data_IF_549260269316
#
_entry.id   IF_549260269316
#
_cell.length_a   1.000
_cell.length_b   1.000
_cell.length_c   1.000
_cell.angle_alpha   90.00
_cell.angle_beta   90.00
_cell.angle_gamma   90.00
#
_symmetry.space_group_name_H-M   'P 1'
#
loop_
_entity.id
_entity.type
_entity.pdbx_description
1 polymer ?
#
# COMPACT_ATOMS: atom_id res chain seq x y z
N UNK A 1 -11.39 -27.06 2.86
CA UNK A 1 -9.82 -27.01 2.60
C UNK A 1 -9.68 -25.43 2.41
N UNK A 2 -10.05 -24.41 3.02
CA UNK A 2 -10.23 -23.38 2.87
C UNK A 2 -9.46 -22.30 3.91
N UNK A 3 -8.46 -23.34 4.31
CA UNK A 3 -8.00 -22.69 5.56
C UNK A 3 -6.00 -22.23 5.60
N UNK A 4 -6.29 -22.41 4.02
CA UNK A 4 -4.23 -22.03 3.66
C UNK A 4 -4.26 -20.99 3.03
N UNK A 5 -5.15 -20.27 1.87
CA UNK A 5 -5.62 -19.08 1.07
C UNK A 5 -5.15 -18.24 1.49
N UNK A 6 -5.61 -17.91 2.73
CA UNK A 6 -5.52 -16.28 3.22
C UNK A 6 -4.61 -15.64 3.48
N UNK A 7 -3.43 -16.74 4.33
CA UNK A 7 -2.13 -16.46 4.84
C UNK A 7 -1.36 -16.17 3.63
N UNK A 8 -1.23 -16.79 2.81
CA UNK A 8 -0.02 -16.84 1.57
C UNK A 8 -0.52 -15.69 0.86
N UNK A 9 -1.99 -15.57 0.24
CA UNK A 9 -1.87 -13.76 -0.20
C UNK A 9 -1.96 -12.52 0.71
N UNK A 10 -2.13 -12.72 2.21
CA UNK A 10 -1.96 -11.66 2.86
C UNK A 10 -0.46 -11.47 2.98
N UNK A 11 0.78 -12.23 3.06
CA UNK A 11 2.06 -12.43 2.95
C UNK A 11 2.28 -11.93 1.81
N UNK A 12 2.13 -12.09 0.43
CA UNK A 12 2.15 -11.53 -0.97
C UNK A 12 1.36 -10.43 -1.27
N UNK A 13 0.62 -9.97 -0.77
CA UNK A 13 0.27 -7.95 -0.83
C UNK A 13 1.38 -7.46 -0.11
N UNK A 14 2.11 -8.01 1.18
CA UNK A 14 2.63 -7.29 1.59
C UNK A 14 3.70 -6.76 1.41
N UNK A 15 4.50 -7.80 0.42
CA UNK A 15 5.48 -7.76 -0.42
C UNK A 15 5.26 -6.83 -1.56
N UNK A 16 4.36 -7.18 -2.10
CA UNK A 16 4.05 -6.36 -3.22
C UNK A 16 4.16 -4.48 -2.77
N UNK A 17 3.49 -4.62 -1.32
CA UNK A 17 3.82 -2.82 -0.96
C UNK A 17 5.00 -2.75 -0.40
N UNK A 18 5.24 -3.38 0.44
CA UNK A 18 7.41 -2.98 0.74
C UNK A 18 7.84 -2.96 -0.68
N UNK A 19 7.80 -3.61 -1.45
CA UNK A 19 8.21 -3.26 -3.35
C UNK A 19 7.93 -1.95 -3.58
N UNK A 20 6.76 -1.50 -3.76
CA UNK A 20 6.18 -0.07 -3.82
C UNK A 20 6.79 0.79 -2.99
N UNK A 21 6.63 0.76 -1.88
CA UNK A 21 7.26 1.99 -0.69
C UNK A 21 8.72 1.64 -0.96
N UNK A 22 9.67 0.66 -1.03
CA UNK A 22 11.27 0.78 -1.54
C UNK A 22 11.18 1.82 -3.08
N UNK A 23 10.61 1.09 -3.85
CA UNK A 23 10.53 1.91 -5.07
C UNK A 23 10.50 3.13 -5.43
N UNK A 24 9.52 4.01 -4.30
CA UNK A 24 9.20 5.16 -4.14
C UNK A 24 10.36 5.79 -3.62
N UNK A 25 10.91 5.34 -2.55
CA UNK A 25 11.81 5.70 -1.74
C UNK A 25 13.31 5.73 -2.71
N UNK A 26 13.16 4.27 -3.36
CA UNK A 26 14.68 5.03 -4.05
C UNK A 26 14.57 6.02 -5.28
N UNK A 27 13.37 6.16 -5.94
CA UNK A 27 13.51 7.08 -6.85
C UNK A 27 13.11 8.80 -6.82
N UNK A 28 12.51 8.69 -5.40
CA UNK A 28 12.25 10.33 -4.66
C UNK A 28 12.73 10.41 -3.36
N UNK A 29 13.46 9.45 -2.42
CA UNK A 29 14.44 10.08 -1.45
C UNK A 29 13.04 9.66 0.20
N UNK A 30 11.88 9.99 -0.05
CA UNK A 30 10.74 9.45 0.82
C UNK A 30 9.59 8.67 0.76
N UNK A 31 8.93 8.72 1.94
CA UNK A 31 7.92 8.18 2.65
C UNK A 31 6.29 8.94 2.33
N UNK A 32 5.48 8.49 1.87
CA UNK A 32 3.74 8.97 1.08
C UNK A 32 3.06 8.27 1.84
N UNK A 33 2.23 9.25 1.92
CA UNK A 33 0.35 8.92 1.79
C UNK A 33 0.40 7.99 0.85
N UNK A 34 0.26 6.24 1.29
CA UNK A 34 -0.13 5.31 -0.01
C UNK A 34 -1.30 4.52 0.72
N UNK A 35 -2.42 4.40 -0.01
CA UNK A 35 -3.54 3.79 -0.07
C UNK A 35 -3.77 2.34 -0.31
N UNK A 36 -4.50 1.47 -0.33
CA UNK A 36 -4.40 0.00 -0.47
C UNK A 36 -6.05 -0.04 -0.26
N UNK A 37 -6.95 -0.69 -1.02
CA UNK A 37 -8.20 -1.05 -1.20
C UNK A 37 -8.70 -2.12 -0.73
N UNK A 38 -9.70 -2.25 0.55
CA UNK A 38 -9.93 -3.42 1.14
C UNK A 38 -11.28 -3.70 1.28
N UNK A 39 -11.88 -4.94 0.49
CA UNK A 39 -13.26 -5.14 0.43
C UNK A 39 -14.15 -4.99 2.07
N UNK A 40 -15.04 -4.37 2.37
CA UNK A 40 -15.63 -5.04 3.57
C UNK A 40 -17.13 -5.65 3.00
N UNK A 41 -17.11 -6.57 2.30
CA UNK A 41 -18.23 -6.99 1.68
C UNK A 41 -18.65 -7.89 2.62
N UNK A 42 -18.24 -8.48 3.79
CA UNK A 42 -19.03 -9.12 4.82
C UNK A 42 -19.98 -8.64 5.59
N UNK A 43 -20.19 -6.64 5.32
CA UNK A 43 -21.26 -6.18 6.11
C UNK A 43 -22.45 -5.89 4.95
N UNK A 44 -23.40 -5.36 5.80
CA UNK A 44 -24.84 -5.07 4.94
C UNK A 44 -24.67 -3.45 4.46
N UNK A 45 -24.55 -3.35 3.31
CA UNK A 45 -24.32 -2.21 2.54
C UNK A 45 -23.30 -1.60 2.32
N UNK A 46 -22.09 -2.58 2.57
CA UNK A 46 -20.62 -2.60 2.42
C UNK A 46 -20.16 -1.90 1.40
N UNK A 47 -19.28 -1.17 1.46
CA UNK A 47 -18.08 -0.44 0.52
C UNK A 47 -16.46 -1.00 0.55
N UNK A 48 -15.43 -0.29 0.96
CA UNK A 48 -14.20 -0.50 0.82
C UNK A 48 -14.03 0.28 2.44
N UNK A 49 -12.74 -0.21 3.04
CA UNK A 49 -11.85 0.49 3.60
C UNK A 49 -10.36 0.48 3.18
N UNK A 50 -9.47 1.51 3.94
CA UNK A 50 -8.14 1.57 3.38
C UNK A 50 -7.39 0.90 4.57
N UNK A 51 -6.45 0.55 3.64
CA UNK A 51 -5.14 -0.24 4.05
C UNK A 51 -4.32 0.80 3.68
N UNK A 52 -3.78 0.90 5.34
CA UNK A 52 -2.16 2.15 5.29
C UNK A 52 -0.85 1.60 4.93
N UNK A 53 -1.20 0.57 3.63
CA UNK A 53 0.56 -0.16 3.85
C UNK A 53 1.93 0.70 4.17
N UNK A 54 2.41 1.85 3.97
CA UNK A 54 2.99 2.55 4.09
C UNK A 54 3.24 2.99 6.02
N UNK A 55 3.98 2.09 6.65
CA UNK A 55 3.94 2.00 7.88
C UNK A 55 5.72 2.43 8.53
N UNK A 56 5.72 2.19 10.14
CA UNK A 56 6.60 2.46 10.50
C UNK A 56 7.56 1.20 9.85
N UNK A 57 7.06 -0.11 9.86
CA UNK A 57 7.64 -1.19 9.54
C UNK A 57 8.28 -1.18 8.20
N UNK A 58 7.48 -1.00 6.75
CA UNK A 58 8.24 -0.63 5.50
C UNK A 58 8.89 0.55 5.51
N UNK A 59 8.78 1.63 6.23
CA UNK A 59 9.80 2.53 6.14
C UNK A 59 10.90 2.41 6.82
N UNK A 60 10.86 1.54 7.61
CA UNK A 60 12.20 1.00 7.99
C UNK A 60 12.87 -0.05 7.71
N UNK A 61 12.35 -0.97 6.85
CA UNK A 61 12.67 -2.12 5.94
C UNK A 61 12.97 -1.32 4.81
N UNK A 62 12.11 -0.55 4.38
CA UNK A 62 13.04 -0.34 2.91
C UNK A 62 14.56 0.63 2.76
N UNK A 63 14.16 1.88 4.07
CA UNK A 63 15.77 2.06 4.29
C UNK A 63 16.38 1.35 4.76
N UNK A 64 16.46 0.56 5.45
CA UNK A 64 17.31 -0.84 5.04
C UNK A 64 17.86 -1.16 3.84
N UNK A 65 17.40 -1.64 3.15
CA UNK A 65 17.30 -1.72 1.74
C UNK A 65 17.56 -1.04 0.79
N UNK A 66 17.24 0.38 1.11
CA UNK A 66 18.04 1.26 0.05
C UNK A 66 18.91 2.16 0.14
N UNK A 67 18.83 2.96 1.77
CA UNK A 67 19.51 3.87 2.45
C UNK A 67 20.83 3.14 2.62
N UNK A 68 20.79 2.29 3.50
CA UNK A 68 21.60 1.37 3.92
C UNK A 68 22.19 0.22 3.83
N UNK A 69 22.83 -0.22 2.54
CA UNK A 69 23.67 -1.50 1.86
C UNK A 69 24.33 -2.17 2.40
N UNK A 70 24.02 -2.94 3.22
CA UNK A 70 25.17 -3.75 3.96
C UNK A 70 25.48 -3.69 5.35
N UNK A 71 24.49 -2.62 5.58
CA UNK A 71 24.36 -2.11 6.94
C UNK A 71 23.63 -3.30 8.30
N UNK A 72 23.28 -4.45 7.46
CA UNK A 72 22.57 -5.51 8.42
C UNK A 72 22.51 -6.79 8.44
N UNK A 73 22.58 -7.71 8.67
CA UNK A 73 23.08 -8.62 8.47
C UNK A 73 21.54 -9.52 7.91
N UNK A 74 22.00 -10.83 7.21
CA UNK A 74 20.62 -11.24 6.48
C UNK A 74 19.85 -11.31 7.48
N UNK A 75 19.72 -12.26 8.42
CA UNK A 75 19.08 -12.19 9.50
C UNK A 75 18.34 -11.05 10.19
N UNK A 76 18.49 -9.65 10.37
CA UNK A 76 17.98 -8.64 10.55
C UNK A 76 17.17 -8.37 9.62
N UNK A 77 17.47 -8.48 8.11
CA UNK A 77 16.74 -7.95 7.04
C UNK A 77 15.23 -8.67 7.05
N UNK A 78 15.51 -10.19 7.25
CA UNK A 78 14.60 -11.53 7.16
C UNK A 78 13.28 -11.02 8.43
N UNK A 79 14.20 -10.66 9.54
CA UNK A 79 13.70 -10.05 10.69
C UNK A 79 12.27 -9.30 10.33
N UNK A 80 12.99 -8.09 9.57
CA UNK A 80 12.48 -6.58 9.04
C UNK A 80 11.18 -7.19 7.98
N UNK A 81 11.15 -8.16 7.63
CA UNK A 81 10.48 -8.80 6.39
C UNK A 81 9.47 -9.21 6.93
N UNK A 82 9.89 -9.62 7.65
CA UNK A 82 8.39 -10.71 9.15
C UNK A 82 8.13 -10.04 9.57
N UNK A 83 8.03 -8.57 10.24
CA UNK A 83 7.39 -7.87 10.41
C UNK A 83 6.43 -6.71 9.96
N UNK A 84 7.20 -6.24 8.38
CA UNK A 84 6.22 -6.01 7.56
C UNK A 84 5.32 -6.63 7.30
N UNK A 85 5.46 -8.02 6.66
CA UNK A 85 4.24 -8.89 6.65
C UNK A 85 3.36 -8.83 8.30
N UNK A 86 3.61 -9.44 8.62
CA UNK A 86 2.88 -9.64 10.15
C UNK A 86 2.02 -8.01 10.44
N UNK A 87 2.38 -6.99 10.32
CA UNK A 87 1.88 -5.88 10.53
C UNK A 87 0.70 -5.30 9.29
N UNK A 88 1.30 -5.69 8.10
CA UNK A 88 0.39 -5.46 6.87
C UNK A 88 -0.80 -6.65 7.52
N UNK A 89 -0.67 -7.61 7.62
CA UNK A 89 -1.70 -8.65 7.87
C UNK A 89 -2.88 -8.22 8.66
N UNK A 90 -2.17 -7.73 9.86
CA UNK A 90 -2.94 -7.69 10.78
C UNK A 90 -4.19 -6.10 10.26
N UNK A 91 -3.65 -5.27 9.63
CA UNK A 91 -4.29 -4.03 9.20
C UNK A 91 -5.47 -4.60 8.07
N UNK A 92 -4.82 -5.54 7.66
CA UNK A 92 -5.53 -6.40 6.55
C UNK A 92 -6.72 -6.80 7.14
N UNK A 93 -6.68 -7.52 8.11
CA UNK A 93 -7.92 -7.97 9.17
C UNK A 93 -8.95 -6.74 9.39
N UNK A 94 -8.03 -5.97 10.00
CA UNK A 94 -9.07 -5.10 11.04
C UNK A 94 -9.58 -4.13 9.52
N UNK A 95 -8.96 -4.05 8.45
CA UNK A 95 -9.62 -3.23 7.49
C UNK A 95 -11.06 -3.69 7.07
N UNK A 96 -11.00 -5.71 6.57
CA UNK A 96 -11.91 -6.45 6.12
C UNK A 96 -12.85 -6.45 7.12
N UNK A 97 -12.52 -6.48 8.58
CA UNK A 97 -13.59 -6.14 9.70
C UNK A 97 -14.40 -4.58 10.14
N UNK A 98 -13.90 -3.63 9.28
CA UNK A 98 -14.11 -2.65 9.09
C UNK A 98 -13.78 -1.52 10.22
N UNK A 99 -12.36 -1.56 10.77
CA UNK A 99 -11.95 -1.42 11.85
C UNK A 99 -10.73 -0.68 11.81
N UNK A 100 -10.76 0.01 10.15
CA UNK A 100 -9.73 0.78 9.44
C UNK A 100 -10.27 2.76 10.24
N UNK A 101 -9.25 3.35 10.59
CA UNK A 101 -9.95 4.72 10.71
C UNK A 101 -10.52 5.62 9.86
N UNK A 102 -10.08 5.11 8.18
CA UNK A 102 -10.28 6.24 7.12
C UNK A 102 -11.87 6.29 6.92
N UNK A 103 -12.55 5.32 7.24
CA UNK A 103 -13.94 5.64 6.82
C UNK A 103 -14.81 6.39 8.04
N UNK A 104 -14.10 5.65 9.13
CA UNK A 104 -14.63 6.40 10.18
C UNK A 104 -14.53 8.26 10.38
N UNK A 105 -13.48 8.23 10.09
CA UNK A 105 -13.45 10.00 10.50
C UNK A 105 -13.72 10.88 8.82
N UNK A 106 -13.68 9.79 7.99
CA UNK A 106 -14.49 10.55 6.48
C UNK A 106 -15.94 10.84 7.22
N UNK A 107 -16.54 9.60 7.73
CA UNK A 107 -18.16 9.42 7.93
C UNK A 107 -18.62 10.74 8.97
N UNK A 108 -17.30 10.89 10.27
CA UNK A 108 -17.34 12.10 11.41
C UNK A 108 -17.47 13.54 10.43
N UNK A 109 -16.10 13.75 9.75
CA UNK A 109 -16.25 14.90 8.67
C UNK A 109 -17.11 14.94 8.19
N UNK A 110 -18.17 14.27 7.30
CA UNK A 110 -19.46 14.44 6.24
C UNK A 110 -20.49 15.06 7.58
N UNK A 111 -20.66 14.28 9.04
CA UNK A 111 -21.83 14.64 9.71
C UNK A 111 -21.38 16.03 10.44
N UNK A 112 -20.46 16.55 10.71
CA UNK A 112 -19.91 17.75 11.03
C UNK A 112 -20.16 18.68 10.33
N UNK A 113 -19.73 18.47 8.89
CA UNK A 113 -20.16 19.54 7.63
C UNK A 113 -21.44 19.61 7.37
N UNK A 114 -22.32 18.44 7.92
CA UNK A 114 -23.86 18.57 7.58
C UNK A 114 -24.32 19.12 8.45
N UNK A 115 -23.90 19.72 9.67
CA UNK A 115 -24.20 20.03 11.30
C UNK A 115 -23.75 21.96 10.63
N UNK A 116 -22.75 22.30 10.03
CA UNK A 116 -22.41 23.50 9.41
C UNK A 116 -21.17 23.41 10.81
N UNK A 117 -20.65 22.18 11.02
CA UNK A 117 -19.88 22.36 12.37
C UNK A 117 -18.43 22.07 11.56
N UNK A 118 -17.12 22.59 11.74
CA UNK A 118 -15.59 22.65 11.67
C UNK A 118 -14.97 22.10 12.67
N UNK A 119 -14.23 20.53 12.64
CA UNK A 119 -13.42 19.99 13.60
C UNK A 119 -11.92 20.52 13.49
N UNK A 120 -11.00 20.94 14.33
CA UNK A 120 -9.62 21.53 14.10
C UNK A 120 -8.77 19.85 13.33
N UNK A 121 -9.56 19.18 13.72
CA UNK A 121 -8.55 17.77 13.18
C UNK A 121 -8.81 17.44 11.41
N UNK A 122 -9.72 18.65 10.49
CA UNK A 122 -10.24 18.30 9.44
C UNK A 122 -9.32 19.24 9.10
N UNK A 123 -8.89 20.14 9.64
CA UNK A 123 -7.81 21.55 9.21
C UNK A 123 -6.72 21.34 8.94
N UNK A 124 -6.04 20.33 10.08
CA UNK A 124 -4.74 20.10 10.11
C UNK A 124 -4.15 19.68 8.93
N UNK A 125 -3.17 19.96 7.99
CA UNK A 125 -1.87 19.80 7.21
C UNK A 125 -1.82 18.32 7.21
N UNK A 126 -1.59 17.63 8.18
CA UNK A 126 -1.55 15.88 8.25
C UNK A 126 -2.74 14.95 8.12
N UNK A 127 -4.06 15.58 7.91
CA UNK A 127 -5.25 15.25 7.75
C UNK A 127 -5.30 15.64 5.86
N UNK A 128 -4.91 16.40 5.53
CA UNK A 128 -4.98 16.62 3.64
C UNK A 128 -3.53 15.83 3.24
N UNK A 129 -2.72 15.82 4.37
CA UNK A 129 -1.85 15.13 3.68
C UNK A 129 -2.01 13.30 3.44
N UNK A 130 -2.51 12.46 4.55
CA UNK A 130 -2.76 11.68 4.85
C UNK A 130 -4.16 10.85 3.64
N UNK A 131 -4.58 11.78 3.26
CA UNK A 131 -5.77 11.52 2.42
C UNK A 131 -5.09 12.35 0.79
N UNK A 132 -3.85 12.72 0.38
CA UNK A 132 -3.67 13.09 -0.59
C UNK A 132 -2.54 11.51 -1.42
N UNK A 133 -3.44 10.56 -1.63
CA UNK A 133 -2.66 9.34 -1.78
C UNK A 133 -1.46 9.26 -3.15
N UNK A 134 -0.12 9.72 -2.98
CA UNK A 134 0.36 9.57 -4.22
C UNK A 134 1.05 8.33 -4.75
N UNK A 135 0.35 7.28 -3.65
CA UNK A 135 0.98 6.14 -4.05
C UNK A 135 -0.91 4.96 -3.77
N UNK A 136 -1.24 5.41 -4.57
CA UNK A 136 -2.56 4.84 -5.18
C UNK A 136 -3.13 3.17 -5.17
N UNK A 137 -3.40 2.08 -4.80
CA UNK A 137 -2.80 0.43 -5.08
C UNK A 137 -4.07 0.15 -4.96
N UNK A 138 -4.59 -1.15 -5.92
CA UNK A 138 -5.33 -2.10 -5.63
C UNK A 138 -4.90 -3.13 -6.37
N UNK A 139 -5.24 -4.20 -6.06
CA UNK A 139 -5.09 -5.39 -5.58
C UNK A 139 -6.34 -6.13 -6.76
N UNK A 140 -5.80 -6.64 -8.08
CA UNK A 140 -6.98 -7.30 -8.94
C UNK A 140 -6.74 -8.60 -9.30
N UNK A 141 -6.83 -9.79 -8.40
CA UNK A 141 -6.80 -11.44 -8.46
C UNK A 141 -8.02 -12.45 -9.10
N UNK A 142 -7.82 -12.93 -10.44
CA UNK A 142 -9.18 -13.35 -10.76
C UNK A 142 -8.42 -14.38 -12.00
N UNK A 143 -9.03 -15.58 -12.34
CA UNK A 143 -8.68 -16.12 -13.30
C UNK A 143 -8.75 -15.31 -14.95
N UNK A 144 -9.81 -14.74 -14.79
CA UNK A 144 -10.53 -13.82 -15.92
C UNK A 144 -9.63 -12.88 -16.37
N UNK A 145 -8.89 -12.22 -15.56
CA UNK A 145 -8.24 -10.90 -15.85
C UNK A 145 -6.52 -11.04 -15.78
N UNK A 146 -6.20 -10.43 -17.23
CA UNK A 146 -4.71 -10.33 -17.59
C UNK A 146 -4.32 -8.88 -17.13
N UNK A 147 -4.77 -7.82 -16.82
CA UNK A 147 -4.35 -6.47 -16.45
C UNK A 147 -5.25 -5.90 -15.88
N UNK A 148 -5.24 -5.12 -14.69
CA UNK A 148 -6.22 -3.65 -14.19
C UNK A 148 -5.03 -3.03 -14.32
N UNK A 149 -6.15 -1.44 -14.66
CA UNK A 149 -5.28 -0.55 -14.45
C UNK A 149 -6.35 0.88 -13.60
N UNK A 150 -5.58 1.74 -13.21
CA UNK A 150 -6.68 3.20 -13.08
C UNK A 150 -5.92 4.35 -13.01
N UNK A 151 -6.17 5.04 -13.32
CA UNK A 151 -5.23 6.45 -13.07
C UNK A 151 -4.70 6.94 -11.56
N UNK A 152 -3.71 7.83 -11.61
CA UNK A 152 -3.40 8.34 -10.33
C UNK A 152 -4.36 9.32 -9.54
N UNK A 153 -5.21 9.13 -8.26
CA UNK A 153 -6.16 9.75 -7.92
C UNK A 153 -5.55 11.04 -7.09
N UNK A 154 -4.02 11.60 -7.58
CA UNK A 154 -3.67 12.93 -7.19
C UNK A 154 -3.00 13.35 -8.45
N UNK A 155 -2.44 14.85 -8.93
CA UNK A 155 -1.71 14.97 -10.30
C UNK A 155 -0.34 14.18 -9.87
N UNK A 156 0.12 14.62 -8.90
CA UNK A 156 1.50 14.05 -8.50
C UNK A 156 1.53 12.53 -8.09
N UNK A 157 0.34 11.83 -8.31
CA UNK A 157 0.60 10.73 -8.12
C UNK A 157 0.96 9.10 -8.62
N UNK A 158 0.73 8.26 -8.37
CA UNK A 158 0.70 6.72 -9.49
C UNK A 158 -0.88 6.11 -8.76
N UNK A 159 -1.06 5.74 -9.95
CA UNK A 159 -2.06 4.68 -9.98
C UNK A 159 -1.29 3.02 -10.17
N UNK A 160 -1.76 1.87 -9.27
CA UNK A 160 -0.74 0.93 -8.99
C UNK A 160 -1.75 0.02 -8.84
N UNK A 161 -1.83 -0.92 -10.16
CA UNK A 161 -3.08 -2.26 -10.06
C UNK A 161 -2.11 -3.52 -10.51
N UNK A 162 -2.17 -3.83 -9.49
CA UNK A 162 -1.35 -4.88 -9.47
C UNK A 162 -1.86 -6.75 -8.85
N UNK A 163 -1.25 -7.65 -9.60
CA UNK A 163 -1.77 -9.26 -8.78
C UNK A 163 -0.44 -9.34 -8.51
N UNK A 164 -0.83 -10.67 -8.00
CA UNK A 164 0.36 -11.78 -7.40
C UNK A 164 -0.16 -13.22 -7.80
N UNK A 165 0.29 -14.03 -8.33
CA UNK A 165 0.76 -15.01 -8.91
C UNK A 165 1.67 -15.95 -8.14
N UNK A 166 1.41 -17.21 -8.49
CA UNK A 166 2.32 -18.27 -7.66
C UNK A 166 3.63 -18.04 -8.19
N UNK A 167 4.07 -17.69 -9.50
CA UNK A 167 5.29 -17.46 -10.46
C UNK A 167 5.80 -15.82 -10.21
N UNK A 168 4.60 -14.97 -10.52
CA UNK A 168 5.38 -13.59 -10.38
C UNK A 168 4.35 -12.68 -10.12
N UNK A 169 4.84 -11.36 -10.02
CA UNK A 169 3.98 -10.33 -9.54
C UNK A 169 4.01 -9.70 -10.89
N UNK A 170 2.77 -9.20 -11.01
CA UNK A 170 2.31 -7.85 -12.15
C UNK A 170 1.97 -6.67 -11.76
N UNK A 171 2.25 -5.68 -12.11
CA UNK A 171 1.61 -4.43 -11.97
C UNK A 171 1.60 -3.65 -13.32
N UNK A 172 0.39 -2.75 -13.24
CA UNK A 172 0.38 -1.62 -14.17
C UNK A 172 -0.16 -0.67 -13.41
N UNK A 173 1.03 0.11 -14.05
CA UNK A 173 1.53 1.45 -13.38
C UNK A 173 0.70 2.91 -14.34
N UNK A 174 0.18 3.60 -13.63
CA UNK A 174 -0.08 4.83 -14.59
C UNK A 174 0.48 6.29 -13.25
N UNK A 175 0.64 7.54 -14.08
CA UNK A 175 0.81 8.57 -13.64
C UNK A 175 0.48 9.68 -14.69
N UNK A 176 0.26 11.03 -13.70
CA UNK A 176 0.46 12.11 -14.92
C UNK A 176 1.79 12.89 -15.29
N UNK A 177 2.14 13.98 -15.51
CA UNK A 177 3.42 14.38 -16.27
C UNK A 177 4.56 14.59 -15.08
N UNK A 178 4.07 14.89 -13.73
CA UNK A 178 4.80 15.27 -12.79
C UNK A 178 5.19 13.96 -11.97
N UNK A 179 5.31 12.66 -12.72
CA UNK A 179 5.84 11.72 -12.18
C UNK A 179 6.38 10.97 -13.51
N UNK A 180 7.37 10.59 -13.37
CA UNK A 180 8.33 9.18 -13.99
C UNK A 180 7.79 7.86 -13.62
N UNK A 181 6.58 7.18 -14.53
CA UNK A 181 6.36 5.49 -14.14
C UNK A 181 7.25 4.97 -14.73
N UNK A 182 8.47 5.47 -16.10
CA UNK A 182 9.45 4.47 -16.64
C UNK A 182 10.45 4.23 -15.12
N UNK A 183 11.08 5.53 -14.66
CA UNK A 183 11.84 5.05 -13.77
C UNK A 183 11.22 4.52 -12.56
N UNK A 184 9.97 4.73 -12.48
CA UNK A 184 9.18 4.36 -10.96
C UNK A 184 9.64 2.83 -10.89
N UNK A 185 9.06 1.83 -11.95
CA UNK A 185 9.01 0.70 -12.50
C UNK A 185 10.54 0.08 -12.44
N UNK A 186 11.03 0.76 -12.82
CA UNK A 186 13.15 0.21 -12.49
C UNK A 186 13.18 0.09 -11.34
N UNK A 187 12.94 1.09 -10.40
CA UNK A 187 13.06 1.08 -8.55
C UNK A 187 12.63 0.06 -8.74
N UNK A 188 11.51 -0.52 -9.01
CA UNK A 188 10.38 -1.38 -8.73
C UNK A 188 11.10 -2.61 -8.09
N UNK A 189 11.65 -2.85 -9.76
CA UNK A 189 12.16 -4.31 -10.28
C UNK A 189 13.35 -4.01 -10.03
N UNK A 190 14.27 -2.94 -9.23
CA UNK A 190 15.57 -3.05 -8.55
C UNK A 190 15.23 -3.62 -6.91
N UNK A 191 14.00 -3.22 -6.45
CA UNK A 191 13.69 -3.46 -5.20
C UNK A 191 13.14 -4.74 -5.28
N UNK A 192 12.66 -5.23 -6.04
CA UNK A 192 11.89 -7.35 -6.02
C UNK A 192 13.46 -7.96 -6.25
N UNK A 193 14.73 -7.75 -6.75
CA UNK A 193 15.85 -8.38 -6.96
C UNK A 193 16.58 -8.60 -6.13
N UNK A 194 16.42 -8.20 -4.65
CA UNK A 194 16.56 -8.42 -3.03
C UNK A 194 16.15 -8.99 -2.35
N UNK A 195 14.78 -9.76 -3.32
CA UNK A 195 13.98 -10.81 -2.37
C UNK A 195 13.75 -12.12 -3.30
N UNK A 196 14.59 -12.43 -4.47
CA UNK A 196 14.73 -13.58 -5.15
C UNK A 196 16.57 -14.06 -5.56
N UNK A 197 17.30 -13.54 -4.94
CA UNK A 197 18.59 -14.20 -4.88
C UNK A 197 18.50 -15.35 -3.49
N UNK A 198 18.06 -16.91 -4.09
CA UNK A 198 18.21 -18.04 -3.29
C UNK A 198 18.32 -18.92 -4.32
#
# INVERSE_FOLDING_TARGET
>A
MEGREGTAEEAESAIAQLVFQMGFLRQYGQTVATYESCSTAAFRHCRTETIRPATIHTQRCAQAFVQQPGKHSIDQLIGMLSECSKYHGQLTKEAAMAQGFDRHLFAMKYLANSEGLVHSLYQDPAYTAINHNILSTSTLISPAVNLGGFAPVVPNGFGVGYGVHDEWIGCNVSSYPERNVHEFLQCVHKSRGHFLCS
#
